data_IF_062491372993
#
_entry.id   IF_062491372993
#
_cell.length_a   1.000
_cell.length_b   1.000
_cell.length_c   1.000
_cell.angle_alpha   90.00
_cell.angle_beta   90.00
_cell.angle_gamma   90.00
#
_symmetry.space_group_name_H-M   'P 1'
#
loop_
_entity.id
_entity.type
_entity.pdbx_description
1 polymer ?
#
# COMPACT_ATOMS: atom_id res chain seq x y z
N UNK A 1 -32.01 -79.65 -32.35
CA UNK A 1 -32.81 -80.16 -33.23
C UNK A 1 -34.09 -79.89 -32.45
N UNK A 2 -35.62 -80.46 -33.69
CA UNK A 2 -36.26 -78.89 -33.90
C UNK A 2 -37.56 -78.79 -33.68
N UNK A 3 -38.15 -78.18 -33.98
CA UNK A 3 -39.29 -77.92 -34.02
C UNK A 3 -39.52 -76.30 -34.39
N UNK A 4 -39.98 -76.08 -35.92
CA UNK A 4 -40.79 -74.48 -36.57
C UNK A 4 -41.83 -74.89 -36.23
N UNK A 5 -42.94 -73.37 -36.30
CA UNK A 5 -44.35 -73.48 -37.30
C UNK A 5 -44.79 -72.50 -36.34
N UNK A 6 -45.56 -71.42 -36.97
CA UNK A 6 -45.84 -70.92 -38.16
C UNK A 6 -46.47 -69.29 -38.34
N UNK A 7 -45.93 -69.39 -39.42
CA UNK A 7 -46.79 -67.80 -40.09
C UNK A 7 -48.43 -67.43 -40.29
N UNK A 8 -48.94 -66.48 -39.59
CA UNK A 8 -49.80 -65.92 -39.93
C UNK A 8 -50.12 -64.67 -39.74
N UNK A 9 -49.94 -63.49 -40.87
CA UNK A 9 -50.12 -62.10 -41.37
C UNK A 9 -51.51 -61.66 -40.14
N UNK A 10 -51.64 -60.71 -40.27
CA UNK A 10 -53.05 -59.32 -40.51
C UNK A 10 -52.87 -58.26 -39.84
N UNK A 11 -53.03 -57.31 -40.73
CA UNK A 11 -53.85 -55.92 -39.67
C UNK A 11 -52.65 -54.36 -40.68
N UNK A 12 -53.10 -54.34 -41.70
CA UNK A 12 -52.54 -52.91 -42.66
C UNK A 12 -52.49 -51.78 -41.94
N UNK A 13 -52.49 -50.67 -42.08
CA UNK A 13 -52.41 -49.40 -42.41
C UNK A 13 -53.55 -48.70 -40.86
N UNK A 14 -52.38 -48.20 -39.69
CA UNK A 14 -52.62 -47.35 -38.86
C UNK A 14 -51.38 -47.00 -38.04
N UNK A 15 -50.36 -46.48 -38.84
CA UNK A 15 -49.38 -45.36 -38.00
C UNK A 15 -48.79 -44.88 -38.73
N UNK A 16 -48.79 -44.26 -40.04
CA UNK A 16 -47.87 -43.61 -40.91
C UNK A 16 -47.68 -42.00 -40.31
N UNK A 17 -48.75 -41.02 -39.36
CA UNK A 17 -49.18 -40.42 -38.93
C UNK A 17 -48.48 -39.72 -37.68
N UNK A 18 -47.60 -41.05 -36.74
CA UNK A 18 -47.29 -40.70 -35.70
C UNK A 18 -45.99 -40.92 -36.26
N UNK A 19 -45.14 -40.77 -36.80
CA UNK A 19 -43.20 -40.86 -37.16
C UNK A 19 -42.97 -39.79 -37.52
N UNK A 20 -43.90 -38.82 -37.53
CA UNK A 20 -43.09 -37.25 -37.66
C UNK A 20 -43.23 -36.64 -36.46
N UNK A 21 -43.84 -37.00 -34.93
CA UNK A 21 -43.98 -36.27 -34.19
C UNK A 21 -42.77 -36.73 -33.15
N UNK A 22 -41.87 -38.01 -33.45
CA UNK A 22 -41.30 -38.36 -32.39
C UNK A 22 -39.60 -38.01 -32.86
N UNK A 23 -39.40 -37.34 -33.98
CA UNK A 23 -38.48 -37.25 -34.82
C UNK A 23 -37.85 -35.65 -34.46
N UNK A 24 -38.62 -34.65 -33.83
CA UNK A 24 -38.44 -33.55 -33.66
C UNK A 24 -37.57 -33.23 -32.20
N UNK A 25 -38.40 -34.46 -30.90
CA UNK A 25 -37.88 -34.32 -29.75
C UNK A 25 -36.52 -34.74 -29.94
N UNK A 26 -36.11 -36.08 -30.79
CA UNK A 26 -34.69 -36.49 -31.00
C UNK A 26 -33.51 -35.37 -31.02
N UNK A 27 -33.76 -33.98 -31.96
CA UNK A 27 -33.09 -33.04 -32.31
C UNK A 27 -33.24 -31.91 -31.17
N UNK A 28 -34.42 -31.60 -30.61
CA UNK A 28 -34.14 -30.85 -29.68
C UNK A 28 -33.27 -31.51 -28.38
N UNK A 29 -33.46 -32.67 -27.75
CA UNK A 29 -32.33 -33.64 -26.61
C UNK A 29 -30.89 -33.29 -27.19
N UNK A 30 -30.66 -33.25 -28.08
CA UNK A 30 -29.31 -33.49 -28.75
C UNK A 30 -28.83 -32.01 -28.64
N UNK A 31 -29.04 -30.92 -29.26
CA UNK A 31 -29.24 -29.63 -29.00
C UNK A 31 -28.91 -29.37 -27.47
N UNK A 32 -29.93 -29.53 -26.84
CA UNK A 32 -29.66 -29.22 -24.98
C UNK A 32 -28.32 -30.13 -24.88
N UNK A 33 -28.32 -31.32 -25.04
CA UNK A 33 -27.21 -31.97 -24.27
C UNK A 33 -26.32 -31.56 -25.33
N UNK A 34 -25.81 -30.68 -26.43
CA UNK A 34 -24.57 -29.95 -26.86
C UNK A 34 -24.47 -28.32 -26.11
N UNK A 35 -25.82 -28.23 -25.79
CA UNK A 35 -25.70 -26.77 -24.63
C UNK A 35 -24.75 -26.99 -23.57
N UNK A 36 -25.43 -27.96 -23.16
CA UNK A 36 -24.95 -28.68 -21.88
C UNK A 36 -23.25 -28.93 -22.16
N UNK A 37 -23.12 -29.30 -22.61
CA UNK A 37 -21.70 -29.95 -22.86
C UNK A 37 -21.02 -28.82 -22.76
N UNK A 38 -21.19 -27.65 -24.39
CA UNK A 38 -20.79 -26.55 -24.28
C UNK A 38 -20.48 -25.83 -22.77
N UNK A 39 -21.36 -25.81 -21.61
CA UNK A 39 -21.02 -24.84 -20.54
C UNK A 39 -20.83 -25.59 -19.56
N UNK A 40 -20.51 -27.07 -19.39
CA UNK A 40 -19.48 -27.80 -18.70
C UNK A 40 -18.04 -27.73 -19.17
N UNK A 41 -18.10 -27.05 -20.46
CA UNK A 41 -16.53 -26.83 -21.16
C UNK A 41 -15.97 -25.74 -20.63
N UNK A 42 -16.93 -24.36 -20.90
CA UNK A 42 -16.45 -23.13 -20.20
C UNK A 42 -16.44 -23.29 -18.96
N UNK A 43 -17.45 -23.80 -17.95
CA UNK A 43 -16.84 -24.03 -16.36
C UNK A 43 -15.84 -24.72 -16.18
N UNK A 44 -15.00 -25.35 -16.79
CA UNK A 44 -14.26 -25.99 -16.54
C UNK A 44 -12.65 -25.27 -16.92
N UNK A 45 -13.39 -24.35 -17.81
CA UNK A 45 -11.87 -23.56 -18.79
C UNK A 45 -11.96 -22.51 -17.45
N UNK A 46 -13.13 -21.74 -16.93
CA UNK A 46 -13.11 -20.61 -16.27
C UNK A 46 -12.37 -20.95 -14.55
N UNK A 47 -12.69 -21.87 -14.30
CA UNK A 47 -12.08 -22.68 -13.19
C UNK A 47 -10.36 -23.02 -13.32
N UNK A 48 -9.80 -23.64 -14.20
CA UNK A 48 -8.55 -23.46 -14.65
C UNK A 48 -7.86 -21.91 -14.77
N UNK A 49 -8.55 -20.89 -15.31
CA UNK A 49 -8.12 -19.48 -15.73
C UNK A 49 -8.35 -19.02 -14.21
N UNK A 50 -9.61 -19.12 -13.02
CA UNK A 50 -9.59 -19.13 -11.49
C UNK A 50 -7.63 -19.82 -10.74
N UNK A 51 -7.83 -21.05 -11.17
CA UNK A 51 -7.04 -21.41 -10.44
C UNK A 51 -4.85 -20.86 -11.02
N UNK A 52 -5.03 -20.83 -12.02
CA UNK A 52 -4.24 -20.45 -12.75
C UNK A 52 -3.45 -18.84 -12.11
N UNK A 53 -4.45 -17.94 -12.19
CA UNK A 53 -4.55 -16.79 -11.82
C UNK A 53 -4.27 -16.64 -9.89
N UNK A 54 -4.64 -17.97 -9.38
CA UNK A 54 -4.18 -17.84 -7.88
C UNK A 54 -3.19 -18.19 -8.02
N UNK A 55 -2.81 -19.39 -8.54
CA UNK A 55 -1.39 -19.72 -8.63
C UNK A 55 -0.44 -18.86 -8.33
N UNK A 56 -0.58 -17.94 -9.80
CA UNK A 56 0.23 -16.74 -10.06
C UNK A 56 0.28 -15.54 -9.31
N UNK A 57 -0.98 -15.37 -8.59
CA UNK A 57 -0.89 -14.43 -7.41
C UNK A 57 0.06 -14.49 -6.38
N UNK A 58 -0.18 -16.26 -6.18
CA UNK A 58 0.64 -16.68 -5.12
C UNK A 58 2.24 -16.63 -5.61
N UNK A 59 2.54 -17.30 -6.79
CA UNK A 59 3.77 -16.94 -6.64
C UNK A 59 4.58 -15.36 -7.04
N UNK A 60 3.90 -14.56 -7.44
CA UNK A 60 4.09 -13.36 -7.08
C UNK A 60 4.37 -12.62 -6.11
N UNK A 61 3.76 -12.92 -5.05
CA UNK A 61 3.94 -12.78 -3.34
C UNK A 61 4.99 -13.71 -2.68
N UNK A 62 5.66 -14.87 -3.11
CA UNK A 62 6.34 -15.42 -3.05
C UNK A 62 7.48 -14.71 -3.59
N UNK A 63 7.46 -14.65 -4.98
CA UNK A 63 8.68 -13.89 -5.41
C UNK A 63 9.33 -12.49 -4.78
N UNK A 64 8.33 -11.53 -4.57
CA UNK A 64 8.26 -10.39 -4.12
C UNK A 64 8.85 -10.58 -2.22
N UNK A 65 8.16 -11.74 -2.03
CA UNK A 65 8.89 -11.77 -0.37
C UNK A 65 10.29 -12.99 -0.28
N UNK A 66 10.43 -13.54 -0.84
CA UNK A 66 12.25 -13.91 -1.46
C UNK A 66 13.11 -12.51 -2.13
N UNK A 67 12.39 -11.54 -2.87
CA UNK A 67 13.19 -10.47 -3.45
C UNK A 67 13.71 -9.27 -2.04
N UNK A 68 12.58 -9.32 -1.44
CA UNK A 68 12.55 -8.42 0.15
C UNK A 68 13.71 -8.97 0.98
N UNK A 69 13.36 -10.41 1.14
CA UNK A 69 14.06 -11.20 2.53
C UNK A 69 15.66 -10.75 1.64
N UNK A 70 15.82 -10.96 0.50
CA UNK A 70 16.95 -10.93 -0.45
C UNK A 70 18.36 -9.63 0.12
N UNK A 71 17.09 -8.70 -0.07
CA UNK A 71 17.37 -7.25 -0.35
C UNK A 71 17.92 -6.77 1.62
N UNK A 72 16.77 -7.31 2.22
CA UNK A 72 17.45 -6.87 3.93
C UNK A 72 18.62 -7.69 4.05
N UNK A 73 18.72 -8.49 3.71
CA UNK A 73 19.89 -10.10 4.16
C UNK A 73 20.73 -9.03 3.78
N UNK A 74 21.19 -8.37 2.64
CA UNK A 74 22.43 -7.83 1.98
C UNK A 74 22.84 -6.75 2.81
N UNK A 75 21.12 -5.84 2.68
CA UNK A 75 21.74 -4.45 3.98
C UNK A 75 22.29 -4.58 4.88
N UNK A 76 21.80 -5.65 6.07
CA UNK A 76 21.63 -6.01 6.89
C UNK A 76 23.49 -6.49 7.49
N UNK A 77 24.24 -7.24 6.33
CA UNK A 77 25.29 -7.73 5.65
C UNK A 77 26.08 -6.27 5.91
N UNK A 78 25.97 -4.89 5.37
CA UNK A 78 26.87 -4.34 4.78
C UNK A 78 26.34 -3.21 5.85
N UNK A 79 25.37 -3.23 6.58
CA UNK A 79 25.40 -2.80 8.31
C UNK A 79 26.27 -3.37 9.33
N UNK A 80 26.91 -4.47 9.23
CA UNK A 80 27.37 -5.23 9.89
C UNK A 80 28.72 -4.96 9.33
N UNK A 81 29.22 -4.60 8.17
CA UNK A 81 30.61 -4.07 7.79
C UNK A 81 31.09 -3.11 7.95
N UNK A 82 29.93 -2.18 8.18
CA UNK A 82 30.01 -0.47 8.45
C UNK A 82 30.30 -0.34 9.84
N UNK A 83 29.56 -0.72 10.42
CA UNK A 83 29.77 -1.33 11.87
C UNK A 83 31.20 -1.65 12.55
N UNK A 84 31.51 -2.67 11.92
CA UNK A 84 33.14 -2.98 12.30
C UNK A 84 33.88 -2.36 11.78
N UNK A 85 33.74 -1.74 10.11
CA UNK A 85 34.92 -0.93 9.59
C UNK A 85 35.30 0.76 10.94
N UNK A 86 33.36 0.97 11.04
CA UNK A 86 33.53 2.42 12.15
C UNK A 86 34.26 1.90 13.73
N UNK A 87 34.30 0.75 14.00
CA UNK A 87 34.78 0.22 15.08
C UNK A 87 36.04 0.06 15.25
N UNK A 88 36.94 -0.28 13.70
CA UNK A 88 38.27 -0.07 13.40
C UNK A 88 38.55 1.19 13.79
N UNK A 89 38.22 1.93 12.58
CA UNK A 89 38.66 3.35 12.27
C UNK A 89 38.74 4.64 13.67
N UNK A 90 37.70 4.00 14.69
CA UNK A 90 37.75 4.51 15.80
C UNK A 90 38.56 4.19 17.17
N UNK A 91 38.72 2.74 16.91
CA UNK A 91 40.11 2.07 17.67
C UNK A 91 41.74 2.60 17.14
N UNK A 92 41.76 2.81 15.78
CA UNK A 92 42.98 3.84 15.35
C UNK A 92 43.29 4.92 15.41
N UNK A 93 41.68 5.25 15.68
CA UNK A 93 41.85 7.33 16.06
C UNK A 93 42.22 7.69 17.59
N UNK A 94 41.49 6.66 18.18
CA UNK A 94 42.28 6.45 19.87
C UNK A 94 43.63 5.81 20.00
N UNK A 95 44.15 5.18 19.21
CA UNK A 95 45.68 5.12 19.84
C UNK A 95 46.35 5.87 19.21
N UNK A 96 46.53 6.34 18.07
CA UNK A 96 46.60 7.42 17.36
C UNK A 96 46.79 9.12 18.34
N UNK A 97 45.63 9.41 18.69
CA UNK A 97 45.38 10.43 20.03
C UNK A 97 46.36 9.76 21.03
N UNK A 98 46.21 8.80 21.32
CA UNK A 98 47.10 8.66 23.02
C UNK A 98 48.74 8.06 22.46
N UNK A 99 49.04 8.15 21.50
CA UNK A 99 50.71 8.27 21.24
C UNK A 99 50.96 9.84 20.39
N UNK A 100 50.12 10.28 20.32
CA UNK A 100 50.32 11.86 19.69
C UNK A 100 50.47 12.96 21.39
N UNK A 101 49.33 12.36 21.75
CA UNK A 101 49.21 13.17 22.84
C UNK A 101 50.78 12.85 23.84
N UNK A 102 51.05 11.49 24.13
CA UNK A 102 52.22 11.17 24.60
C UNK A 102 53.64 12.02 23.90
N UNK A 103 53.71 12.47 22.27
CA UNK A 103 54.48 13.20 21.77
C UNK A 103 54.61 14.52 22.34
N UNK A 104 54.13 15.06 22.55
CA UNK A 104 54.06 16.31 22.83
C UNK A 104 54.37 16.92 24.45
N UNK A 105 54.42 16.37 25.21
CA UNK A 105 55.01 16.50 26.79
C UNK A 105 56.54 16.97 26.83
N UNK A 106 56.95 17.58 25.57
CA UNK A 106 57.99 18.58 26.15
C UNK A 106 57.76 19.78 25.34
N UNK A 107 57.13 20.87 26.09
CA UNK A 107 57.31 22.61 25.84
C UNK A 107 55.79 22.63 26.33
N UNK A 108 55.76 23.49 27.73
CA UNK A 108 54.75 23.89 28.30
C UNK A 108 54.17 24.71 27.45
N UNK A 109 52.91 24.92 27.68
CA UNK A 109 51.81 26.51 27.16
C UNK A 109 52.12 27.42 28.86
N UNK A 110 52.25 28.23 28.56
CA UNK A 110 52.11 29.08 30.05
C UNK A 110 50.88 29.32 30.31
N UNK A 111 50.41 29.23 31.58
CA UNK A 111 49.29 29.60 32.32
C UNK A 111 48.67 30.88 31.74
N UNK A 112 47.67 30.84 31.01
CA UNK A 112 47.04 32.01 31.23
C UNK A 112 45.43 32.07 32.07
N UNK A 113 45.12 32.58 33.31
CA UNK A 113 43.69 32.37 34.21
C UNK A 113 43.23 32.71 33.59
N UNK A 114 42.25 33.02 33.21
CA UNK A 114 40.88 33.59 33.15
C UNK A 114 39.72 33.13 34.10
N UNK A 115 39.63 33.90 35.31
CA UNK A 115 38.43 33.27 36.39
C UNK A 115 37.15 32.98 35.43
N UNK A 116 36.52 32.07 36.10
CA UNK A 116 35.22 31.78 35.66
C UNK A 116 33.95 32.41 36.97
N UNK A 117 33.06 32.93 36.71
CA UNK A 117 31.89 32.35 37.79
C UNK A 117 30.49 31.83 37.72
N UNK A 118 30.86 30.99 38.49
CA UNK A 118 29.82 29.71 39.13
C UNK A 118 28.42 30.23 38.70
N UNK A 119 27.67 29.39 38.49
CA UNK A 119 26.54 29.04 38.12
C UNK A 119 26.17 27.80 37.83
N UNK A 120 26.19 27.27 38.90
CA UNK A 120 25.11 26.04 39.81
C UNK A 120 24.60 24.94 39.37
N UNK A 121 24.91 23.77 39.57
CA UNK A 121 24.25 22.57 39.51
C UNK A 121 22.93 22.78 40.33
N UNK A 122 21.97 22.38 39.18
CA UNK A 122 21.05 21.58 39.81
C UNK A 122 20.23 20.09 39.07
N UNK A 123 20.68 19.11 39.90
CA UNK A 123 20.32 17.47 39.75
C UNK A 123 18.55 17.76 39.64
N UNK A 124 17.92 17.08 39.03
CA UNK A 124 16.80 16.18 39.42
C UNK A 124 16.43 15.00 38.94
N UNK A 125 16.13 13.99 39.15
CA UNK A 125 15.89 12.63 38.83
C UNK A 125 14.22 12.35 38.36
N UNK A 126 13.90 11.46 38.02
CA UNK A 126 12.94 10.63 37.56
C UNK A 126 11.16 11.46 37.15
N UNK A 127 10.66 11.15 36.16
CA UNK A 127 9.83 10.29 36.42
C UNK A 127 9.61 9.19 35.23
N UNK A 128 9.13 8.09 35.27
CA UNK A 128 8.60 6.89 34.31
C UNK A 128 7.54 7.22 34.55
N UNK A 129 6.05 7.31 33.59
CA UNK A 129 4.96 7.46 33.58
C UNK A 129 4.38 5.95 32.24
N UNK A 130 4.40 4.60 32.68
CA UNK A 130 3.51 4.18 31.46
C UNK A 130 2.29 4.13 31.86
N UNK A 131 1.08 3.88 30.97
CA UNK A 131 -0.19 3.42 30.80
C UNK A 131 -1.06 4.34 30.05
N UNK A 132 -2.23 4.04 29.43
CA UNK A 132 -2.66 2.84 29.18
C UNK A 132 -3.80 2.52 28.16
N UNK A 133 -4.17 2.23 27.07
CA UNK A 133 -5.14 1.72 26.62
C UNK A 133 -6.61 3.04 26.67
N UNK A 134 -7.21 2.93 25.34
CA UNK A 134 -8.25 2.54 25.12
C UNK A 134 -8.80 1.81 23.33
N UNK A 135 -8.65 1.00 23.09
CA UNK A 135 -9.42 0.36 21.96
C UNK A 135 -10.92 1.01 22.39
N UNK A 136 -11.71 0.94 21.29
CA UNK A 136 -13.29 0.99 20.85
C UNK A 136 -13.21 0.46 19.85
N UNK A 137 -13.61 -0.71 19.98
CA UNK A 137 -14.14 -1.46 18.67
C UNK A 137 -15.76 -0.69 18.78
N UNK A 138 -16.95 -0.48 17.06
CA UNK A 138 -18.24 -0.97 17.12
C UNK A 138 -18.46 -0.43 15.92
N UNK A 139 -18.14 -1.56 14.48
CA UNK A 139 -18.98 -1.11 13.20
C UNK A 139 -20.41 -0.74 13.08
N UNK A 140 -20.65 -0.86 12.30
CA UNK A 140 -22.10 -0.83 11.47
C UNK A 140 -21.73 -0.23 10.00
N UNK A 141 -22.07 -1.26 9.22
CA UNK A 141 -22.56 -0.78 7.83
C UNK A 141 -24.48 -0.77 8.18
N UNK A 142 -24.49 0.45 6.92
CA UNK A 142 -25.94 0.88 6.74
C UNK A 142 -26.06 1.33 5.14
N UNK A 143 -26.74 0.80 4.60
CA UNK A 143 -27.32 0.96 3.23
C UNK A 143 -27.47 2.32 2.99
N UNK A 144 -27.03 2.68 1.56
CA UNK A 144 -28.66 3.43 0.79
C UNK A 144 -28.55 4.22 -0.37
N UNK A 145 -28.37 4.10 -1.73
CA UNK A 145 -28.21 5.28 -2.42
C UNK A 145 -29.49 6.17 -2.37
N UNK A 146 -29.46 7.67 -2.59
CA UNK A 146 -30.22 8.23 -2.99
C UNK A 146 -29.76 9.97 -3.65
N UNK A 147 -29.23 9.70 -4.63
CA UNK A 147 -30.55 10.39 -5.23
C UNK A 147 -31.05 12.02 -5.80
N UNK A 148 -30.29 12.97 -5.09
CA UNK A 148 -30.76 14.25 -5.20
C UNK A 148 -29.74 15.35 -5.46
N UNK A 149 -29.88 15.78 -6.79
CA UNK A 149 -29.64 16.93 -7.43
C UNK A 149 -29.95 18.06 -6.85
N UNK A 150 -29.38 19.58 -6.51
CA UNK A 150 -29.52 20.68 -6.54
C UNK A 150 -28.98 21.87 -6.25
N UNK A 151 -28.13 22.73 -6.78
CA UNK A 151 -28.17 23.85 -6.63
C UNK A 151 -27.21 24.79 -5.66
N UNK A 152 -26.59 25.54 -5.84
CA UNK A 152 -26.14 26.99 -5.36
C UNK A 152 -25.76 27.17 -3.99
N UNK A 153 -24.32 27.57 -3.75
CA UNK A 153 -23.81 29.03 -3.58
C UNK A 153 -22.51 29.27 -4.25
N UNK A 154 -22.45 29.95 -5.21
CA UNK A 154 -20.95 30.80 -5.43
C UNK A 154 -20.43 31.68 -4.75
N UNK A 155 -19.75 31.08 -4.09
CA UNK A 155 -18.95 31.93 -3.21
C UNK A 155 -17.37 31.76 -4.04
N UNK A 156 -16.60 33.06 -4.18
CA UNK A 156 -15.56 32.51 -4.58
C UNK A 156 -14.59 31.61 -3.75
N UNK A 157 -15.12 30.36 -4.04
CA UNK A 157 -14.20 29.12 -3.39
C UNK A 157 -12.94 28.99 -4.15
N UNK A 158 -11.87 28.88 -3.79
CA UNK A 158 -10.98 28.04 -4.67
C UNK A 158 -10.97 27.05 -4.98
N UNK A 159 -9.84 26.39 -6.07
CA UNK A 159 -10.72 25.11 -6.24
C UNK A 159 -10.20 23.80 -5.19
N UNK A 160 -11.27 23.43 -4.94
CA UNK A 160 -11.51 22.34 -3.85
C UNK A 160 -10.81 21.25 -5.01
N UNK A 161 -9.53 20.41 -3.57
CA UNK A 161 -8.97 19.26 -4.54
C UNK A 161 -9.94 17.63 -3.93
N UNK A 162 -10.28 17.28 -4.28
CA UNK A 162 -10.84 15.80 -3.25
C UNK A 162 -9.55 15.14 -2.95
N UNK A 163 -9.24 14.55 -1.37
CA UNK A 163 -8.33 13.86 -0.70
C UNK A 163 -7.65 12.94 -1.49
N UNK A 164 -8.71 12.43 -2.39
CA UNK A 164 -8.07 11.21 -3.82
C UNK A 164 -7.34 11.52 -4.57
N UNK A 165 -6.98 12.93 -4.81
CA UNK A 165 -5.89 13.97 -5.44
C UNK A 165 -5.35 14.53 -4.73
N UNK A 166 -5.27 14.98 -3.51
CA UNK A 166 -4.55 15.83 -2.77
C UNK A 166 -2.87 15.57 -2.71
N UNK A 167 -2.54 14.34 -2.90
CA UNK A 167 -1.18 13.70 -2.76
C UNK A 167 -0.75 14.01 -4.48
N UNK A 168 -1.29 13.77 -5.28
CA UNK A 168 -0.69 13.79 -7.08
C UNK A 168 -0.41 14.99 -7.27
N UNK A 169 -1.42 16.27 -6.07
CA UNK A 169 -1.37 17.61 -6.10
C UNK A 169 0.13 18.45 -5.62
N UNK A 170 -0.01 17.84 -4.20
CA UNK A 170 1.64 17.94 -3.48
C UNK A 170 2.68 17.58 -3.95
N UNK A 171 2.69 16.09 -4.79
CA UNK A 171 3.79 15.77 -5.70
C UNK A 171 4.01 16.82 -7.15
N UNK A 172 3.37 16.89 -7.72
CA UNK A 172 3.50 18.55 -8.30
C UNK A 172 3.84 19.25 -7.88
N UNK A 173 4.54 19.67 -7.20
CA UNK A 173 4.98 21.08 -7.09
C UNK A 173 6.04 21.20 -6.50
N UNK A 174 7.16 22.40 -7.35
CA UNK A 174 8.25 22.41 -7.48
C UNK A 174 9.32 22.20 -6.24
N UNK A 175 8.72 22.71 -4.90
CA UNK A 175 9.54 22.13 -3.83
C UNK A 175 9.88 20.88 -3.75
N UNK A 176 8.32 19.95 -3.46
CA UNK A 176 8.42 18.92 -2.66
C UNK A 176 9.16 17.57 -4.23
N UNK A 177 9.19 18.04 -5.45
CA UNK A 177 10.08 17.52 -6.49
C UNK A 177 11.58 17.85 -6.39
N UNK A 178 12.08 18.99 -5.85
CA UNK A 178 13.49 19.14 -5.33
C UNK A 178 14.02 18.65 -4.22
N UNK A 179 13.04 18.27 -3.33
CA UNK A 179 13.06 17.68 -1.75
C UNK A 179 13.59 18.46 -0.99
N UNK A 180 13.00 19.32 -1.06
CA UNK A 180 13.47 20.80 -0.14
C UNK A 180 11.58 21.02 1.30
N UNK A 181 10.90 20.24 0.68
CA UNK A 181 10.06 20.14 2.02
C UNK A 181 9.80 19.11 2.65
N UNK A 182 9.87 19.38 3.60
CA UNK A 182 9.19 18.20 4.56
C UNK A 182 7.25 17.90 4.87
N UNK A 183 7.49 16.59 4.27
CA UNK A 183 6.46 15.77 4.25
C UNK A 183 5.51 15.52 5.46
N UNK A 184 5.94 15.51 6.25
CA UNK A 184 5.28 15.13 7.52
C UNK A 184 5.02 16.24 8.41
N UNK A 185 5.52 17.66 7.93
CA UNK A 185 4.79 18.82 8.33
C UNK A 185 3.87 19.47 7.28
N UNK A 186 3.90 19.11 6.43
CA UNK A 186 2.91 19.05 5.11
C UNK A 186 1.84 18.25 5.43
N UNK A 187 1.72 16.90 6.24
CA UNK A 187 0.63 15.82 6.29
C UNK A 187 -0.18 16.85 7.65
N UNK A 188 0.96 17.31 8.51
CA UNK A 188 0.49 17.85 9.95
C UNK A 188 -0.41 19.00 9.86
N UNK A 189 0.04 19.90 8.98
CA UNK A 189 -0.53 21.07 9.19
C UNK A 189 -2.17 21.17 8.01
N UNK A 190 -2.15 20.02 6.86
CA UNK A 190 -3.20 19.51 5.89
C UNK A 190 -4.28 18.69 6.98
N UNK A 191 -3.70 18.15 8.11
CA UNK A 191 -4.44 17.17 8.96
C UNK A 191 -5.84 18.13 9.65
N UNK A 192 -5.69 19.26 9.42
CA UNK A 192 -6.76 20.34 10.30
C UNK A 192 -7.54 21.21 8.99
N UNK A 193 -7.32 20.63 7.91
CA UNK A 193 -7.71 22.00 6.85
C UNK A 193 -8.58 20.89 5.54
N UNK A 194 -8.80 19.85 6.19
CA UNK A 194 -9.67 19.30 4.99
C UNK A 194 -11.28 20.04 5.31
N UNK A 195 -12.02 20.17 4.57
CA UNK A 195 -13.15 20.64 4.64
C UNK A 195 -14.11 19.06 3.98
N UNK A 196 -15.71 19.36 4.44
CA UNK A 196 -16.88 18.61 3.70
C UNK A 196 -16.98 19.31 3.25
N UNK A 197 -17.82 19.24 1.38
CA UNK A 197 -18.16 19.51 0.15
C UNK A 197 -19.70 18.92 0.03
N UNK A 198 -20.00 17.60 0.99
CA UNK A 198 -21.54 16.42 1.18
C UNK A 198 -20.88 15.57 -0.07
N UNK A 199 -20.28 15.56 -1.21
CA UNK A 199 -19.51 14.45 -1.15
C UNK A 199 -18.20 13.73 -1.06
N UNK A 200 -17.68 14.21 -0.25
CA UNK A 200 -16.39 13.61 0.19
C UNK A 200 -15.46 14.98 1.59
N UNK A 201 -14.07 14.61 1.97
CA UNK A 201 -12.98 15.20 2.11
C UNK A 201 -12.55 16.21 0.97
N UNK A 202 -12.44 17.14 1.57
CA UNK A 202 -11.84 18.50 0.11
C UNK A 202 -11.05 19.31 0.89
N UNK A 203 -10.03 19.71 0.17
CA UNK A 203 -9.16 20.38 0.19
C UNK A 203 -9.28 21.91 -0.29
N UNK A 204 -8.60 23.26 0.17
CA UNK A 204 -8.88 24.17 -0.74
C UNK A 204 -7.45 24.49 -1.42
N UNK A 205 -7.26 24.42 -2.50
CA UNK A 205 -5.97 24.22 -3.37
C UNK A 205 -5.18 25.64 -2.42
N UNK A 206 -5.29 26.25 -2.25
CA UNK A 206 -4.68 27.63 -1.86
C UNK A 206 -3.75 26.95 -0.74
N UNK A 207 -4.64 26.35 0.77
CA UNK A 207 -3.75 26.02 1.80
C UNK A 207 -2.90 24.45 1.29
N UNK A 208 -3.39 23.83 0.06
CA UNK A 208 -1.89 23.23 0.14
C UNK A 208 -1.03 23.73 -0.88
N UNK A 209 -1.22 24.52 -1.58
CA UNK A 209 0.03 25.69 -1.96
C UNK A 209 0.97 26.08 -0.42
N UNK A 210 -0.20 26.97 0.19
CA UNK A 210 0.45 27.21 1.71
C UNK A 210 0.72 26.74 2.26
N UNK A 211 0.45 25.13 2.79
CA UNK A 211 0.96 24.40 3.13
C UNK A 211 2.12 23.70 3.07
N UNK A 212 2.71 23.56 1.91
CA UNK A 212 3.71 22.86 1.50
C UNK A 212 5.10 24.17 1.31
N UNK A 213 4.46 25.34 0.90
CA UNK A 213 5.78 26.25 1.10
C UNK A 213 6.26 26.47 2.17
N UNK A 214 5.39 26.75 3.18
CA UNK A 214 5.79 27.21 4.97
C UNK A 214 6.21 25.77 5.66
N UNK A 215 6.35 24.42 4.69
CA UNK A 215 7.04 23.31 5.17
C UNK A 215 8.10 23.42 4.29
N UNK A 216 9.08 24.26 3.83
CA UNK A 216 10.12 24.29 3.10
C UNK A 216 11.35 24.13 4.04
N UNK A 217 11.91 23.44 4.35
CA UNK A 217 13.34 23.18 4.98
C UNK A 217 13.74 24.42 4.41
N UNK A 218 13.96 25.26 5.57
CA UNK A 218 15.01 26.50 5.59
C UNK A 218 16.31 26.13 5.92
N UNK A 219 16.68 26.57 5.07
CA UNK A 219 18.20 25.50 4.44
C UNK A 219 19.39 26.18 6.24
N UNK A 220 19.16 25.21 7.28
CA UNK A 220 19.81 25.51 8.69
C UNK A 220 21.23 24.85 7.70
N UNK A 221 21.59 25.98 7.24
CA UNK A 221 23.25 26.24 6.83
C UNK A 221 23.66 27.57 6.04
N UNK A 222 24.43 28.32 7.61
CA UNK A 222 24.81 30.25 7.07
C UNK A 222 23.89 30.66 8.47
N UNK A 223 25.25 30.96 9.16
CA UNK A 223 26.61 31.46 9.56
C UNK A 223 26.89 32.05 10.58
N UNK A 224 28.56 31.73 11.35
CA UNK A 224 29.41 32.52 12.20
C UNK A 224 28.95 31.76 13.65
#
# INVERSE_FOLDING_TARGET
>A
MPVASEDSGLGGDFDQRRASRTSSSSKDKQSLMCAQNRRKAQNRAAQRAFRERKERYVKDLESKLSALESSTNSLQSDVERLKLALQCVRTENEILRATTGQSLTTSQPVSVSYSAPDAHLQDNDAKEDACNVQGSRNGSMINAAGKDNAASRRKTKGREIPVAQAWDFIQSHPFVKQGLVDIAIVCERLRWAATCDGHGLVFEESLIWQAVEESRRIGGDGLI
#
